data_IF_068064779485
#
_entry.id   IF_068064779485
#
_cell.length_a   1.000
_cell.length_b   1.000
_cell.length_c   1.000
_cell.angle_alpha   90.00
_cell.angle_beta   90.00
_cell.angle_gamma   90.00
#
_symmetry.space_group_name_H-M   'P 1'
#
loop_
_entity.id
_entity.type
_entity.pdbx_description
1 polymer ?
#
# COMPACT_ATOMS: atom_id res chain seq x y z
N UNK A 1 10.50 -7.21 20.30
CA UNK A 1 9.88 -8.55 20.10
C UNK A 1 8.79 -8.95 19.47
N UNK A 2 8.33 -8.29 18.78
CA UNK A 2 7.14 -8.92 17.94
C UNK A 2 7.61 -8.72 16.34
N UNK A 3 8.69 -7.77 16.57
CA UNK A 3 9.47 -7.53 15.01
C UNK A 3 10.32 -8.72 14.49
N UNK A 4 10.76 -9.47 15.27
CA UNK A 4 11.49 -11.03 15.31
C UNK A 4 10.52 -12.12 14.94
N UNK A 5 9.41 -12.39 15.42
CA UNK A 5 8.27 -13.31 14.91
C UNK A 5 7.66 -13.02 13.44
N UNK A 6 7.49 -11.63 13.76
CA UNK A 6 6.99 -11.48 11.82
C UNK A 6 8.09 -11.46 11.26
N UNK A 7 9.64 -11.01 11.32
CA UNK A 7 10.31 -11.81 10.69
C UNK A 7 10.34 -13.22 10.41
N UNK A 8 10.53 -13.77 11.81
CA UNK A 8 10.53 -15.43 11.32
C UNK A 8 9.61 -16.18 10.28
N UNK A 9 8.36 -15.53 10.76
CA UNK A 9 7.19 -15.60 10.04
C UNK A 9 7.10 -15.55 8.48
N UNK A 10 7.69 -14.64 8.16
CA UNK A 10 7.62 -13.95 6.77
C UNK A 10 8.78 -15.37 6.16
N UNK A 11 10.43 -15.19 6.64
CA UNK A 11 11.28 -16.00 6.17
C UNK A 11 10.95 -17.17 5.92
N UNK A 12 9.84 -18.02 6.88
CA UNK A 12 9.29 -19.50 6.65
C UNK A 12 8.56 -19.21 5.22
N UNK A 13 7.40 -18.44 5.67
CA UNK A 13 6.45 -18.14 4.18
C UNK A 13 7.56 -17.78 2.48
N UNK A 14 8.57 -17.44 2.68
CA UNK A 14 9.40 -16.99 1.34
C UNK A 14 10.11 -18.39 1.05
N UNK A 15 10.84 -18.94 2.16
CA UNK A 15 11.52 -20.09 2.13
C UNK A 15 10.13 -21.14 1.58
N UNK A 16 9.55 -21.59 1.97
CA UNK A 16 8.80 -22.81 1.75
C UNK A 16 7.75 -22.17 0.70
N UNK A 17 7.64 -20.97 0.20
CA UNK A 17 6.68 -20.56 -0.62
C UNK A 17 4.93 -20.81 -0.89
N UNK A 18 4.81 -21.19 0.76
CA UNK A 18 3.57 -21.45 1.19
C UNK A 18 2.61 -20.60 2.20
N UNK A 19 1.57 -20.23 1.83
CA UNK A 19 0.83 -19.74 2.96
C UNK A 19 -0.17 -20.32 3.53
N UNK A 20 -0.06 -21.06 4.79
CA UNK A 20 -0.94 -22.33 5.14
C UNK A 20 -1.77 -21.20 5.71
N UNK A 21 -3.14 -21.46 5.96
CA UNK A 21 -4.45 -20.94 6.19
C UNK A 21 -3.78 -20.07 8.04
N UNK A 22 -3.33 -20.80 8.46
CA UNK A 22 -2.61 -20.23 10.11
C UNK A 22 -1.57 -19.04 10.11
N UNK A 23 -0.66 -19.54 9.19
CA UNK A 23 0.59 -18.54 8.53
C UNK A 23 -0.05 -17.61 8.23
N UNK A 24 -1.13 -17.57 7.38
CA UNK A 24 -2.05 -16.13 7.10
C UNK A 24 -2.93 -15.88 8.20
N UNK A 25 -3.17 -16.00 8.78
CA UNK A 25 -3.74 -15.66 9.86
C UNK A 25 -3.49 -15.11 11.10
N UNK A 26 -1.92 -15.47 11.05
CA UNK A 26 -0.85 -14.73 12.03
C UNK A 26 -0.70 -13.74 11.69
N UNK A 27 0.27 -13.45 9.97
CA UNK A 27 0.72 -12.48 9.49
C UNK A 27 -0.54 -11.42 9.33
N UNK A 28 -1.93 -11.72 9.52
CA UNK A 28 -2.90 -10.38 9.30
C UNK A 28 -3.24 -10.19 10.69
N UNK A 29 -3.06 -10.99 11.36
CA UNK A 29 -3.25 -10.08 13.06
C UNK A 29 -1.98 -9.23 12.97
N UNK A 30 -0.74 -9.60 12.57
CA UNK A 30 0.52 -8.60 12.64
C UNK A 30 0.57 -7.65 12.11
N UNK A 31 0.15 -7.92 10.58
CA UNK A 31 -0.13 -5.80 10.05
C UNK A 31 -1.25 -5.59 10.61
N UNK A 32 -2.08 -5.87 10.98
CA UNK A 32 -3.14 -5.06 12.26
C UNK A 32 -2.95 -4.41 13.24
N UNK A 33 -2.08 -5.40 14.12
CA UNK A 33 -1.54 -4.57 15.19
C UNK A 33 -0.24 -4.10 14.91
N UNK A 34 0.41 -3.64 13.77
CA UNK A 34 1.45 -2.40 13.53
C UNK A 34 0.73 -1.59 13.08
N UNK A 35 -0.66 -1.59 11.86
CA UNK A 35 -1.25 -0.91 11.64
C UNK A 35 -0.76 -0.48 10.13
N UNK A 36 -0.39 -2.07 9.39
CA UNK A 36 0.78 -1.76 8.43
C UNK A 36 -0.13 -0.79 7.20
N UNK A 37 -1.35 -1.10 6.87
CA UNK A 37 -2.48 -1.08 6.10
C UNK A 37 -2.58 0.70 5.63
N UNK A 38 -2.83 1.22 7.15
CA UNK A 38 -2.76 2.54 7.18
C UNK A 38 -1.78 2.91 6.59
N UNK A 39 -0.56 2.47 7.61
CA UNK A 39 0.82 3.63 6.68
C UNK A 39 0.87 3.09 5.22
N UNK A 40 0.58 1.88 4.69
CA UNK A 40 0.70 1.77 3.33
C UNK A 40 -0.27 2.39 2.25
N UNK A 41 -1.16 2.65 2.96
CA UNK A 41 -2.14 3.81 2.35
C UNK A 41 -1.81 5.54 2.23
N UNK A 42 -1.45 5.70 3.32
CA UNK A 42 -0.83 7.10 3.72
C UNK A 42 0.37 7.47 2.76
N UNK A 43 1.24 6.11 2.63
CA UNK A 43 2.19 6.31 1.78
C UNK A 43 1.80 6.51 0.37
N UNK A 44 0.66 5.48 -0.06
CA UNK A 44 -0.04 5.86 -1.18
C UNK A 44 -0.96 7.29 -1.81
N UNK A 45 -1.33 7.90 -0.85
CA UNK A 45 -2.00 8.88 -0.33
C UNK A 45 -0.76 10.27 -1.09
N UNK A 46 0.86 9.79 -0.16
CA UNK A 46 1.81 11.02 -0.73
C UNK A 46 2.36 10.90 -2.20
N UNK A 47 1.98 9.60 -2.89
CA UNK A 47 2.89 9.33 -4.01
C UNK A 47 1.36 10.19 -4.70
N UNK A 48 0.10 9.99 -4.62
CA UNK A 48 -0.98 10.73 -5.08
C UNK A 48 -0.50 11.81 -5.47
N UNK A 49 -0.33 12.68 -4.08
CA UNK A 49 -0.55 14.19 -4.05
C UNK A 49 0.93 14.12 -4.57
N UNK A 50 2.41 13.91 -4.50
CA UNK A 50 3.19 14.12 -5.32
C UNK A 50 2.96 14.53 -7.04
N UNK A 51 2.14 13.52 -7.38
CA UNK A 51 1.74 13.21 -9.01
C UNK A 51 0.57 14.40 -9.13
N UNK A 52 -0.31 14.78 -8.35
CA UNK A 52 -0.87 15.92 -8.65
C UNK A 52 0.20 17.30 -8.66
N UNK A 53 0.82 17.42 -7.70
CA UNK A 53 1.83 18.69 -7.81
C UNK A 53 2.59 18.55 -8.82
N UNK A 54 3.13 17.89 -9.64
CA UNK A 54 3.79 17.54 -10.76
C UNK A 54 2.83 18.15 -12.13
N UNK A 55 1.34 18.28 -12.11
CA UNK A 55 0.81 18.15 -12.70
C UNK A 55 0.05 19.52 -12.96
N UNK A 56 -0.12 20.23 -11.72
CA UNK A 56 -0.71 21.70 -11.31
C UNK A 56 0.08 23.00 -11.97
N UNK A 57 1.30 22.77 -12.78
CA UNK A 57 2.33 23.82 -13.03
C UNK A 57 1.24 23.56 -14.82
N UNK A 58 1.12 22.83 -15.20
CA UNK A 58 0.45 22.57 -16.78
C UNK A 58 -0.67 23.29 -17.08
N UNK A 59 -0.55 24.07 -18.60
CA UNK A 59 -1.75 24.66 -18.79
C UNK A 59 -3.10 23.50 -18.88
N UNK A 60 -3.92 24.34 -18.42
CA UNK A 60 -5.32 23.33 -18.14
C UNK A 60 -5.78 22.90 -19.45
N UNK A 61 -6.38 21.25 -19.63
CA UNK A 61 -6.89 20.85 -20.85
C UNK A 61 -7.61 19.61 -20.35
N UNK A 62 -8.36 18.84 -20.77
CA UNK A 62 -8.99 17.43 -20.71
C UNK A 62 -8.09 16.49 -20.06
N UNK A 63 -6.93 15.89 -21.06
CA UNK A 63 -6.00 15.53 -20.88
C UNK A 63 -5.51 15.71 -19.21
N UNK A 64 -4.99 16.89 -18.97
CA UNK A 64 -4.38 17.26 -17.12
C UNK A 64 -5.56 16.91 -16.30
N UNK A 65 -6.98 17.34 -16.65
CA UNK A 65 -7.88 17.12 -15.68
C UNK A 65 -7.97 15.19 -15.57
N UNK A 66 -7.50 14.52 -16.51
CA UNK A 66 -7.84 13.06 -16.62
C UNK A 66 -6.64 12.67 -15.99
N UNK A 67 -5.60 13.25 -15.85
CA UNK A 67 -4.17 12.60 -15.37
C UNK A 67 -3.77 12.95 -14.13
N UNK A 68 -5.18 14.11 -13.38
CA UNK A 68 -5.28 14.48 -12.17
C UNK A 68 -6.27 13.68 -11.55
N UNK A 69 -7.30 12.89 -12.12
CA UNK A 69 -7.92 12.18 -11.27
C UNK A 69 -7.32 10.34 -11.33
N UNK A 70 -7.01 10.17 -12.17
CA UNK A 70 -5.74 8.55 -12.11
C UNK A 70 -5.70 7.90 -11.06
N UNK A 71 -4.58 8.90 -10.68
CA UNK A 71 -4.16 8.74 -8.50
C UNK A 71 -5.53 8.75 -7.97
N UNK A 72 -6.60 9.46 -7.45
CA UNK A 72 -7.22 9.27 -6.75
C UNK A 72 -8.38 7.87 -7.19
N UNK A 73 -8.95 7.70 -8.73
CA UNK A 73 -9.27 6.28 -8.89
C UNK A 73 -7.99 4.74 -8.75
N UNK A 74 -6.97 5.16 -8.62
CA UNK A 74 -6.43 4.08 -7.92
C UNK A 74 -6.59 3.86 -6.79
N UNK A 75 -6.23 4.88 -5.80
CA UNK A 75 -6.46 4.99 -4.24
C UNK A 75 -7.80 4.44 -4.01
N UNK A 76 -8.66 4.57 -4.50
CA UNK A 76 -10.56 4.26 -4.35
C UNK A 76 -10.54 2.55 -4.92
N UNK A 77 -9.75 2.61 -5.55
CA UNK A 77 -9.54 0.72 -6.25
C UNK A 77 -9.13 -0.16 -5.22
N UNK A 78 -7.83 0.33 -5.08
CA UNK A 78 -6.50 -0.47 -4.45
C UNK A 78 -7.33 -0.36 -2.65
N UNK A 79 -7.95 -0.14 -1.73
CA UNK A 79 -8.57 0.55 -0.54
C UNK A 79 -9.88 0.02 0.19
#
# INVERSE_FOLDING_TARGET
QQDSVARELLEGIVRDRSFTPESWKELRSLLTTHRVLDRVYERAVGFAEAAKRQLSGLPPSPEIDALMALPDYVLSRAF
#
